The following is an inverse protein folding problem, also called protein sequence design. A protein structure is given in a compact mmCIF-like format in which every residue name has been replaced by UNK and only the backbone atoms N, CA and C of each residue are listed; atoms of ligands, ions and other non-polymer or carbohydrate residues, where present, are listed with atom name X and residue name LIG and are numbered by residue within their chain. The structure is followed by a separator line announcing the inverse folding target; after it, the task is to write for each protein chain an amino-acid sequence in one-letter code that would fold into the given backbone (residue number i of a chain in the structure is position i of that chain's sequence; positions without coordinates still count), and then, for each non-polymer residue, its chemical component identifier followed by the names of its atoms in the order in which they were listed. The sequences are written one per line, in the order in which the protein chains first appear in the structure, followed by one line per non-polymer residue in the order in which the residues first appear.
data_IF_452653963584
#
_entry.id   IF_452653963584
#
_cell.length_a   1.000
_cell.length_b   1.000
_cell.length_c   1.000
_cell.angle_alpha   90.00
_cell.angle_beta   90.00
_cell.angle_gamma   90.00
#
_symmetry.space_group_name_H-M   'P 1'
#
loop_
_entity.id
_entity.type
_entity.pdbx_description
1 polymer ?
#
# COMPACT_ATOMS: atom_id res chain seq x y z
N UNK A 1 -31.02 -31.75 -13.23
CA UNK A 1 -30.15 -30.80 -12.59
C UNK A 1 -31.34 -29.93 -11.64
N UNK A 2 -31.97 -29.12 -12.11
CA UNK A 2 -33.01 -28.25 -11.78
C UNK A 2 -33.65 -29.24 -10.32
N UNK A 3 -34.14 -30.28 -10.27
CA UNK A 3 -34.69 -30.95 -9.45
C UNK A 3 -33.48 -31.14 -7.98
N UNK A 4 -32.07 -31.47 -8.28
CA UNK A 4 -30.89 -31.53 -7.28
C UNK A 4 -30.74 -30.39 -6.65
N UNK A 5 -30.56 -28.99 -7.41
CA UNK A 5 -30.84 -27.93 -7.11
C UNK A 5 -31.83 -26.99 -6.17
N UNK A 6 -33.00 -27.91 -6.77
CA UNK A 6 -34.20 -27.41 -5.74
C UNK A 6 -34.54 -28.14 -4.60
N UNK A 7 -33.85 -29.29 -4.40
CA UNK A 7 -33.84 -30.26 -3.13
C UNK A 7 -32.87 -30.04 -2.29
N UNK A 8 -31.43 -29.25 -2.71
CA UNK A 8 -30.10 -29.04 -1.78
C UNK A 8 -31.13 -27.41 -1.26
N UNK A 9 -31.20 -26.67 -1.94
CA UNK A 9 -32.07 -25.54 -1.42
C UNK A 9 -32.84 -25.65 -0.18
N UNK A 10 -33.68 -26.44 -0.31
CA UNK A 10 -34.85 -27.23 0.78
C UNK A 10 -34.27 -28.08 1.80
N UNK A 11 -33.43 -28.47 1.47
CA UNK A 11 -32.26 -29.09 2.74
C UNK A 11 -31.56 -28.43 3.67
N UNK A 12 -30.60 -27.40 3.00
CA UNK A 12 -30.50 -26.28 3.66
C UNK A 12 -30.90 -25.48 4.75
N UNK A 13 -32.35 -25.04 4.39
CA UNK A 13 -33.22 -24.52 4.97
C UNK A 13 -34.36 -25.26 6.16
N UNK A 14 -33.99 -26.59 5.96
CA UNK A 14 -34.60 -27.65 7.08
C UNK A 14 -34.01 -27.29 8.04
N UNK A 15 -32.68 -27.59 8.77
CA UNK A 15 -32.17 -27.36 9.36
C UNK A 15 -31.44 -25.63 10.00
N UNK A 16 -32.30 -24.57 10.55
CA UNK A 16 -32.23 -23.55 10.24
C UNK A 16 -30.96 -23.08 11.22
N UNK A 17 -30.95 -23.40 12.60
CA UNK A 17 -30.15 -23.38 13.29
C UNK A 17 -28.86 -23.74 12.85
N UNK A 18 -28.72 -24.72 12.47
CA UNK A 18 -27.00 -24.91 11.92
C UNK A 18 -26.94 -24.38 10.74
N UNK A 19 -27.92 -24.44 9.83
CA UNK A 19 -27.06 -23.32 8.24
C UNK A 19 -27.02 -22.07 8.97
N UNK A 20 -27.92 -21.49 9.87
CA UNK A 20 -27.43 -20.00 10.45
C UNK A 20 -26.16 -19.88 10.67
N UNK A 21 -25.57 -20.88 12.21
CA UNK A 21 -24.49 -21.43 12.36
C UNK A 21 -23.06 -21.54 11.06
N UNK A 22 -23.20 -22.55 10.17
CA UNK A 22 -22.29 -22.42 8.95
C UNK A 22 -22.22 -20.88 8.56
N UNK A 23 -23.34 -20.21 8.26
CA UNK A 23 -23.40 -18.73 7.53
C UNK A 23 -22.79 -17.75 8.13
N UNK A 24 -22.49 -17.81 9.62
CA UNK A 24 -22.08 -16.81 10.74
C UNK A 24 -20.58 -17.24 10.55
N UNK A 25 -20.39 -18.62 10.68
CA UNK A 25 -18.60 -18.99 10.73
C UNK A 25 -18.38 -18.73 8.91
N UNK A 26 -18.65 -18.80 8.23
CA UNK A 26 -18.09 -18.28 6.83
C UNK A 26 -18.21 -16.82 6.66
N UNK A 27 -19.66 -16.21 6.84
CA UNK A 27 -19.31 -14.46 6.75
C UNK A 27 -18.57 -14.38 7.20
N UNK A 28 -18.10 -14.66 8.65
CA UNK A 28 -17.26 -14.21 9.75
C UNK A 28 -16.00 -14.41 8.62
N UNK A 29 -15.64 -15.17 8.58
CA UNK A 29 -14.20 -16.12 8.12
C UNK A 29 -14.11 -14.98 6.87
N UNK A 30 -14.58 -14.86 5.99
CA UNK A 30 -14.74 -13.80 4.56
C UNK A 30 -14.77 -12.63 5.03
N UNK A 31 -15.46 -11.80 5.67
CA UNK A 31 -15.72 -10.68 6.18
C UNK A 31 -13.97 -10.33 7.18
N UNK A 32 -13.62 -11.01 7.88
CA UNK A 32 -11.90 -11.14 8.57
C UNK A 32 -11.33 -11.04 7.36
N UNK A 33 -11.46 -12.10 6.56
CA UNK A 33 -10.35 -12.00 4.96
C UNK A 33 -10.49 -10.77 4.40
N UNK A 34 -11.46 -10.15 4.53
CA UNK A 34 -11.74 -8.58 3.47
C UNK A 34 -11.37 -7.88 4.28
N UNK A 35 -11.75 -7.83 5.57
CA UNK A 35 -11.05 -7.07 6.57
C UNK A 35 -9.51 -6.45 6.45
N UNK A 36 -8.72 -7.68 6.41
CA UNK A 36 -7.44 -8.07 6.10
C UNK A 36 -6.59 -7.67 5.23
N UNK A 37 -7.80 -8.31 3.87
CA UNK A 37 -6.99 -7.33 2.78
C UNK A 37 -7.24 -5.96 2.62
N UNK A 38 -7.81 -5.10 3.12
CA UNK A 38 -8.58 -3.64 3.20
C UNK A 38 -7.52 -3.14 4.36
N UNK A 39 -7.19 -3.46 5.27
CA UNK A 39 -5.75 -3.18 6.42
C UNK A 39 -4.50 -3.32 5.58
N UNK A 40 -4.21 -4.14 4.97
CA UNK A 40 -2.96 -4.53 4.00
C UNK A 40 -2.87 -2.98 2.77
N UNK A 41 -4.20 -3.14 2.36
CA UNK A 41 -3.95 -1.72 1.34
C UNK A 41 -3.92 -0.34 2.20
N UNK A 42 -4.51 -0.29 2.98
CA UNK A 42 -4.57 0.86 4.02
C UNK A 42 -3.11 1.00 4.55
N UNK A 43 -2.38 -0.20 4.95
CA UNK A 43 -1.58 0.00 5.30
C UNK A 43 -0.02 0.29 4.58
N UNK A 44 -0.30 -0.31 3.07
CA UNK A 44 0.52 0.17 1.95
C UNK A 44 0.40 1.58 1.44
N UNK A 45 -0.85 1.84 1.26
CA UNK A 45 -0.99 3.12 0.55
C UNK A 45 -0.24 4.21 2.27
N UNK A 46 -0.49 4.34 3.25
CA UNK A 46 -0.12 5.47 4.38
C UNK A 46 1.19 4.66 3.99
N UNK A 47 2.29 3.94 4.34
CA UNK A 47 3.16 3.81 4.08
C UNK A 47 4.43 4.33 2.87
N UNK A 48 3.55 3.96 1.71
CA UNK A 48 4.78 3.88 0.30
C UNK A 48 3.92 5.42 0.02
N UNK A 49 2.47 5.94 0.21
CA UNK A 49 1.99 7.15 -0.27
C UNK A 49 2.75 8.22 0.57
N UNK A 50 3.88 8.05 1.64
CA UNK A 50 4.38 8.89 2.44
C UNK A 50 5.85 8.50 2.19
N UNK A 51 6.47 7.25 2.28
CA UNK A 51 7.69 7.24 1.64
C UNK A 51 8.09 8.14 -0.12
N UNK A 52 7.02 7.66 -0.61
CA UNK A 52 7.31 7.95 -2.47
C UNK A 52 7.39 9.78 -2.24
N UNK A 53 6.53 10.00 -1.38
CA UNK A 53 6.38 11.74 -1.30
C UNK A 53 7.50 12.07 -0.80
N UNK A 54 8.37 11.52 0.08
CA UNK A 54 9.30 12.20 0.55
C UNK A 54 10.77 11.65 -0.35
N UNK A 55 10.92 10.55 -0.69
CA UNK A 55 11.89 10.25 -1.62
C UNK A 55 11.73 10.66 -3.19
N UNK A 56 11.03 11.27 -3.45
CA UNK A 56 11.00 12.24 -4.82
C UNK A 56 9.78 11.74 -6.01
N UNK A 57 8.92 11.40 -4.91
CA UNK A 57 6.81 11.20 -5.42
C UNK A 57 7.38 10.15 -6.62
N UNK A 58 5.88 9.65 -7.19
CA UNK A 58 5.81 8.07 -8.07
C UNK A 58 6.80 8.02 -9.14
N UNK A 59 7.16 9.43 -10.07
CA UNK A 59 7.90 9.27 -11.10
C UNK A 59 8.58 10.34 -11.16
N UNK A 60 9.98 10.22 -11.42
CA UNK A 60 11.34 10.67 -11.69
C UNK A 60 11.49 11.03 -13.18
N UNK A 61 11.66 12.09 -13.47
CA UNK A 61 12.19 12.92 -15.03
C UNK A 61 13.70 13.01 -14.98
N UNK A 62 14.76 12.51 -15.54
CA UNK A 62 15.87 13.37 -15.95
C UNK A 62 16.20 13.54 -17.15
N UNK A 63 17.36 13.87 -17.58
CA UNK A 63 18.03 13.61 -18.57
C UNK A 63 18.68 12.83 -18.65
N UNK A 64 19.03 12.35 -20.26
CA UNK A 64 19.62 10.79 -20.59
C UNK A 64 20.92 11.32 -19.88
N UNK A 65 21.38 10.03 -19.87
CA UNK A 65 22.79 9.43 -19.59
C UNK A 65 22.21 9.50 -17.70
N UNK A 66 21.68 10.01 -17.13
CA UNK A 66 21.59 10.30 -15.23
C UNK A 66 21.49 8.45 -14.79
N UNK A 67 20.90 7.99 -15.23
CA UNK A 67 20.78 6.57 -14.96
C UNK A 67 22.03 5.73 -14.71
N UNK A 68 23.12 5.92 -15.68
CA UNK A 68 24.29 5.63 -15.77
C UNK A 68 25.11 5.79 -14.68
N UNK A 69 24.99 7.16 -14.08
CA UNK A 69 25.52 7.70 -13.33
C UNK A 69 25.28 7.99 -11.93
N UNK A 70 24.21 7.36 -11.65
CA UNK A 70 22.91 7.53 -10.48
C UNK A 70 23.84 7.53 -9.30
N UNK A 71 25.03 6.83 -9.00
CA UNK A 71 25.65 6.18 -7.80
C UNK A 71 26.73 7.72 -7.43
N UNK A 72 26.95 8.60 -8.40
CA UNK A 72 27.80 9.64 -8.13
C UNK A 72 26.90 11.24 -7.77
N UNK A 73 25.40 10.39 -7.75
CA UNK A 73 24.59 11.85 -7.80
C UNK A 73 24.52 13.06 -9.16
N UNK A 74 24.97 12.89 -10.11
CA UNK A 74 25.12 13.93 -11.30
C UNK A 74 24.29 14.78 -11.36
N UNK A 75 24.95 16.39 -11.12
CA UNK A 75 24.57 17.08 -11.94
C UNK A 75 24.12 17.58 -13.31
N UNK A 76 23.28 16.57 -13.83
CA UNK A 76 22.78 16.86 -15.00
C UNK A 76 22.12 17.84 -15.42
N UNK A 77 21.48 18.70 -16.12
CA UNK A 77 20.73 19.99 -15.95
C UNK A 77 19.58 19.25 -17.10
N UNK A 78 18.25 19.41 -16.46
CA UNK A 78 17.18 19.20 -17.90
C UNK A 78 17.68 20.10 -19.29
N UNK A 79 17.17 19.81 -20.23
CA UNK A 79 17.21 20.86 -21.50
C UNK A 79 16.75 21.81 -21.06
N UNK A 80 15.36 21.45 -20.82
CA UNK A 80 13.94 22.39 -20.84
C UNK A 80 12.47 21.95 -20.13
N UNK A 81 13.53 22.29 -18.19
CA UNK A 81 12.40 21.58 -17.50
C UNK A 81 11.29 22.46 -17.58
N UNK A 82 11.12 23.27 -18.16
CA UNK A 82 9.39 24.18 -17.84
C UNK A 82 8.89 23.47 -18.57
N UNK A 83 9.03 23.19 -20.36
CA UNK A 83 8.26 22.40 -21.15
C UNK A 83 7.77 20.86 -20.97
N UNK A 84 8.95 20.17 -20.06
CA UNK A 84 8.76 19.08 -19.45
C UNK A 84 7.62 19.14 -18.36
N UNK A 85 7.73 20.05 -17.40
CA UNK A 85 6.93 20.04 -16.67
C UNK A 85 5.63 20.04 -17.39
N UNK A 86 4.96 21.02 -18.40
CA UNK A 86 3.79 21.03 -19.07
C UNK A 86 3.80 20.14 -19.76
N UNK A 87 4.06 19.58 -20.39
CA UNK A 87 3.18 18.42 -20.98
C UNK A 87 3.28 17.16 -19.88
N UNK A 88 4.09 16.99 -19.08
CA UNK A 88 4.13 16.10 -17.84
C UNK A 88 2.39 16.12 -17.40
N UNK A 89 2.30 17.57 -16.49
CA UNK A 89 0.77 17.82 -16.25
C UNK A 89 -0.53 17.96 -17.44
N UNK A 90 -0.03 17.57 -18.38
CA UNK A 90 -1.07 17.29 -19.56
C UNK A 90 -2.09 15.87 -19.14
N UNK A 91 -0.73 14.86 -18.53
CA UNK A 91 -1.37 13.56 -18.48
C UNK A 91 -2.62 13.62 -17.15
N UNK A 92 -3.86 13.26 -17.31
CA UNK A 92 -4.84 13.24 -16.37
C UNK A 92 -4.63 12.19 -15.38
N UNK A 93 -3.70 11.40 -15.12
CA UNK A 93 -3.47 10.69 -14.01
C UNK A 93 -2.06 11.26 -13.36
N UNK A 94 -1.68 12.86 -13.63
CA UNK A 94 -1.00 13.53 -12.92
C UNK A 94 -1.77 14.70 -12.14
N UNK A 95 -1.13 14.69 -11.09
CA UNK A 95 -1.20 15.71 -9.81
C UNK A 95 -0.64 16.67 -9.70
N UNK A 96 0.65 16.75 -9.77
CA UNK A 96 1.81 17.68 -9.78
C UNK A 96 3.10 16.95 -10.20
N UNK A 97 3.81 18.00 -11.00
CA UNK A 97 5.14 17.96 -11.50
C UNK A 97 5.89 19.13 -10.88
N UNK A 98 6.92 19.16 -10.53
CA UNK A 98 7.57 20.25 -9.41
C UNK A 98 9.11 19.67 -9.83
N UNK A 99 9.87 20.94 -10.53
CA UNK A 99 11.27 21.18 -10.36
C UNK A 99 12.01 20.77 -9.20
N UNK A 100 13.27 19.73 -9.13
CA UNK A 100 13.80 19.51 -7.99
C UNK A 100 15.51 19.48 -8.70
N UNK A 101 16.45 19.90 -7.51
CA UNK A 101 17.98 19.45 -7.53
C UNK A 101 18.07 18.53 -6.27
N UNK A 102 18.64 17.82 -7.11
CA UNK A 102 19.18 16.72 -6.13
C UNK A 102 20.74 16.32 -6.08
N UNK A 103 21.45 16.96 -5.38
CA UNK A 103 23.29 16.56 -4.81
C UNK A 103 23.36 16.06 -3.66
N UNK A 104 24.81 15.23 -2.98
CA UNK A 104 25.68 15.19 -2.12
C UNK A 104 26.21 16.34 -1.77
N UNK A 105 25.99 16.70 -0.57
CA UNK A 105 26.88 17.57 -0.06
C UNK A 105 27.51 17.21 1.53
N UNK A 106 27.70 18.44 2.59
CA UNK A 106 28.59 18.19 3.66
C UNK A 106 27.21 19.78 4.38
N UNK A 107 26.88 19.24 5.54
CA UNK A 107 26.43 20.27 6.52
C UNK A 107 28.02 20.13 7.37
N UNK A 108 28.32 21.38 8.02
CA UNK A 108 29.04 21.53 9.36
C UNK A 108 29.14 22.30 10.19
N UNK A 109 28.96 22.37 11.07
CA UNK A 109 29.34 23.28 12.04
C UNK A 109 30.58 23.23 13.00
N UNK A 110 31.04 23.19 14.45
CA UNK A 110 31.06 23.31 15.69
C UNK A 110 31.72 21.73 15.95
N UNK A 111 30.63 20.94 15.75
CA UNK A 111 31.02 20.10 16.49
C UNK A 111 31.11 19.20 15.07
N UNK A 112 31.43 18.76 13.93
CA UNK A 112 31.81 18.16 13.08
C UNK A 112 31.10 18.56 11.24
N UNK A 113 31.51 17.21 10.54
CA UNK A 113 30.50 17.72 8.91
C UNK A 113 30.06 16.42 8.96
N UNK A 114 28.71 16.57 8.42
CA UNK A 114 28.14 15.40 8.43
C UNK A 114 27.24 15.36 6.88
N UNK A 115 27.61 13.94 6.11
CA UNK A 115 26.75 13.82 4.77
C UNK A 115 25.50 13.78 4.59
N UNK A 116 25.12 14.78 3.92
CA UNK A 116 23.43 14.89 3.53
C UNK A 116 22.83 15.31 1.80
N UNK A 117 22.23 14.35 1.63
CA UNK A 117 21.65 14.90 0.39
C UNK A 117 20.71 16.36 0.79
N UNK A 118 21.45 17.32 -0.33
CA UNK A 118 20.94 18.27 -0.12
C UNK A 118 19.63 18.43 -1.42
N UNK A 119 18.77 19.05 -1.14
CA UNK A 119 17.58 18.78 -1.71
C UNK A 119 16.83 20.36 -2.16
N UNK A 120 17.08 20.99 -3.47
CA UNK A 120 16.91 22.21 -3.96
C UNK A 120 15.07 22.15 -4.36
N UNK A 121 13.97 22.71 -3.46
CA UNK A 121 12.80 22.87 -4.38
C UNK A 121 12.16 23.97 -4.50
N UNK A 122 10.92 23.98 -5.40
CA UNK A 122 10.22 25.50 -5.56
C UNK A 122 9.16 25.29 -3.99
N UNK A 123 9.39 25.87 -3.29
CA UNK A 123 8.60 26.10 -2.25
C UNK A 123 7.28 26.56 -2.47
N UNK A 124 6.43 27.11 -3.49
CA UNK A 124 5.59 27.08 -3.78
C UNK A 124 4.89 26.30 -4.13
N UNK A 125 5.36 25.71 -4.75
CA UNK A 125 4.81 24.16 -6.03
C UNK A 125 4.86 23.88 -4.82
N UNK A 126 5.68 22.79 -3.62
CA UNK A 126 5.47 21.80 -2.84
C UNK A 126 4.37 21.90 -1.63
N UNK A 127 3.97 23.62 -1.31
CA UNK A 127 3.43 24.08 -0.55
C UNK A 127 2.29 23.92 -1.22
N UNK A 128 1.92 23.64 -2.20
CA UNK A 128 0.33 23.95 -2.93
C UNK A 128 -0.13 22.74 -2.77
N UNK A 129 -1.72 23.44 -1.77
CA UNK A 129 -2.66 22.04 -1.74
C UNK A 129 -3.25 21.29 -2.73
N UNK A 130 -3.34 20.34 -2.08
CA UNK A 130 -3.60 18.49 -2.93
C UNK A 130 -4.80 18.85 -2.79
N UNK A 131 -5.96 19.19 -4.59
CA UNK A 131 -7.49 19.34 -4.90
C UNK A 131 -8.17 18.27 -4.39
N UNK A 132 -7.91 17.14 -4.49
CA UNK A 132 -8.44 16.04 -4.50
C UNK A 132 -7.48 14.81 -4.18
N UNK A 133 -8.80 13.98 -3.48
CA UNK A 133 -8.59 12.61 -2.68
C UNK A 133 -8.33 12.86 -1.43
N UNK A 134 -8.24 11.96 -0.21
CA UNK A 134 -8.12 12.24 0.99
C UNK A 134 -7.19 12.82 1.39
N UNK A 135 -6.29 12.85 1.00
CA UNK A 135 -4.99 14.06 1.45
C UNK A 135 -5.55 15.56 0.61
N UNK A 136 -6.73 15.50 0.14
CA UNK A 136 -7.64 17.15 -0.18
C UNK A 136 -7.53 18.42 1.09
N UNK A 137 -6.64 19.61 0.97
CA UNK A 137 -6.19 20.44 1.61
C UNK A 137 -4.79 20.65 2.17
N UNK A 138 -4.53 19.25 2.36
CA UNK A 138 -2.91 19.31 2.65
C UNK A 138 -2.25 19.97 1.84
N UNK A 139 -0.83 20.49 2.00
CA UNK A 139 0.23 20.94 0.89
C UNK A 139 1.21 19.34 0.37
N UNK A 140 1.58 19.48 -0.77
CA UNK A 140 1.81 18.53 -1.65
C UNK A 140 2.76 17.63 -0.97
N UNK A 141 3.87 18.75 -0.36
CA UNK A 141 4.87 18.18 0.36
C UNK A 141 5.06 17.88 1.42
N UNK A 142 5.14 16.45 1.87
CA UNK A 142 5.04 16.24 3.47
C UNK A 142 6.06 16.61 4.43
N UNK A 143 7.34 17.55 3.93
CA UNK A 143 8.11 17.92 4.37
C UNK A 143 7.11 19.47 4.98
N UNK A 144 6.42 19.96 4.19
CA UNK A 144 5.80 21.53 4.46
C UNK A 144 4.52 21.10 5.57
N UNK A 145 4.09 19.53 5.12
CA UNK A 145 3.31 19.21 6.59
C UNK A 145 3.45 19.39 7.82
N UNK A 146 5.01 19.00 7.88
CA UNK A 146 5.23 18.20 9.19
C UNK A 146 6.30 19.35 9.51
N UNK A 147 6.48 20.81 9.67
CA UNK A 147 7.38 21.63 9.74
C UNK A 147 7.36 21.53 11.20
N UNK A 148 8.01 21.11 12.27
CA UNK A 148 8.03 20.92 14.15
C UNK A 148 8.69 22.44 14.51
N UNK A 149 9.78 23.24 14.22
CA UNK A 149 9.92 24.24 14.53
C UNK A 149 10.00 25.13 13.29
N UNK A 150 9.99 26.84 13.84
CA UNK A 150 10.32 27.74 12.66
C UNK A 150 9.51 27.80 11.75
N UNK A 151 9.70 28.05 10.03
CA UNK A 151 8.97 28.64 8.70
C UNK A 151 9.66 27.39 7.95
N UNK A 152 8.49 27.65 7.27
CA UNK A 152 8.67 27.07 5.56
C UNK A 152 9.58 27.90 4.74
N UNK A 153 10.52 27.34 3.77
CA UNK A 153 11.15 28.06 2.46
C UNK A 153 10.38 28.71 2.13
N UNK A 154 10.77 30.09 1.34
CA UNK A 154 10.51 30.88 0.70
C UNK A 154 11.21 31.01 -0.82
N UNK A 155 9.99 31.32 -1.93
CA UNK A 155 10.95 31.33 -3.19
C UNK A 155 11.83 31.59 -3.55
N UNK A 156 12.24 33.06 -3.02
CA UNK A 156 13.33 33.90 -2.78
C UNK A 156 14.42 33.93 -2.54
N UNK A 157 14.29 32.95 -1.82
CA UNK A 157 15.88 31.88 -1.59
C UNK A 157 16.24 32.63 -0.42
N UNK A 158 17.28 32.80 -0.43
CA UNK A 158 18.19 33.41 0.40
C UNK A 158 19.22 32.17 1.55
N UNK A 159 20.01 32.83 1.95
CA UNK A 159 20.94 31.86 2.79
C UNK A 159 20.08 31.44 3.92
N UNK A 160 19.03 29.90 3.62
CA UNK A 160 18.50 29.94 4.70
C UNK A 160 18.01 28.34 4.51
N UNK A 161 18.03 27.52 5.25
CA UNK A 161 17.91 25.82 5.20
C UNK A 161 17.16 25.29 6.14
N UNK A 162 16.45 24.20 5.65
CA UNK A 162 15.54 23.22 6.15
C UNK A 162 16.04 22.10 6.40
N UNK A 163 16.45 21.97 7.93
CA UNK A 163 17.21 20.45 8.09
C UNK A 163 15.92 19.61 8.89
N UNK A 164 15.95 18.16 8.97
CA UNK A 164 15.32 17.30 10.15
C UNK A 164 15.82 17.00 11.34
N UNK A 165 14.67 16.97 12.19
CA UNK A 165 15.19 16.72 13.39
C UNK A 165 15.76 16.28 14.20
N UNK A 166 16.09 14.95 13.00
CA UNK A 166 17.38 14.46 13.72
C UNK A 166 18.81 14.21 12.96
N UNK A 167 19.03 15.69 12.21
CA UNK A 167 20.09 16.27 12.02
C UNK A 167 20.43 17.26 13.13
N UNK A 168 19.16 18.07 13.16
CA UNK A 168 19.53 19.30 14.23
C UNK A 168 20.03 18.61 15.62
N UNK A 169 19.43 17.67 15.85
CA UNK A 169 19.64 17.03 17.42
C UNK A 169 21.39 16.47 17.27
N UNK A 170 22.02 15.67 16.11
CA UNK A 170 23.44 15.69 15.73
C UNK A 170 23.89 16.59 16.11
N UNK A 171 23.88 18.06 15.41
CA UNK A 171 24.67 18.80 15.06
C UNK A 171 24.33 19.59 16.25
N UNK A 172 23.41 19.68 17.55
CA UNK A 172 22.91 20.62 18.41
C UNK A 172 23.18 22.14 18.06
N UNK A 173 22.34 22.03 16.75
CA UNK A 173 21.52 23.32 16.24
C UNK A 173 20.18 23.62 16.38
N UNK A 174 19.93 25.08 16.30
CA UNK A 174 18.57 25.21 16.61
C UNK A 174 18.10 26.29 15.22
N UNK A 175 16.69 26.65 15.47
CA UNK A 175 16.23 27.24 14.26
C UNK A 175 16.84 28.82 14.74
N UNK A 176 17.25 29.47 13.57
CA UNK A 176 18.16 30.60 13.76
C UNK A 176 19.79 30.77 14.05
N UNK A 177 20.16 29.40 14.09
CA UNK A 177 21.34 29.70 13.70
C UNK A 177 22.31 28.99 12.53
N UNK A 178 23.88 29.12 12.71
CA UNK A 178 24.54 29.70 11.22
C UNK A 178 24.88 27.65 11.09
N UNK A 179 24.97 27.27 9.91
CA UNK A 179 25.36 25.90 9.22
C UNK A 179 26.26 26.16 7.96
N UNK A 180 27.08 25.33 7.62
CA UNK A 180 28.78 26.08 6.79
C UNK A 180 27.46 24.66 6.10
N UNK A 181 27.12 24.73 4.61
CA UNK A 181 27.21 24.10 3.94
C UNK A 181 28.33 23.90 2.69
N UNK A 182 28.65 22.84 2.61
CA UNK A 182 29.67 22.55 1.23
C UNK A 182 28.93 21.37 0.09
N UNK A 183 28.81 22.04 -0.78
CA UNK A 183 28.61 20.80 -2.15
C UNK A 183 29.21 20.86 -3.22
N UNK A 184 29.20 20.66 -4.37
CA UNK A 184 29.98 19.85 -5.35
C UNK A 184 29.28 21.01 -6.62
N UNK A 185 29.67 21.67 -7.63
CA UNK A 185 28.78 22.82 -8.84
C UNK A 185 28.78 21.67 -9.73
N UNK A 186 28.30 21.74 -11.24
CA UNK A 186 28.30 21.09 -12.35
C UNK A 186 29.54 20.86 -12.80
N UNK A 187 30.62 21.69 -12.53
CA UNK A 187 32.08 22.07 -12.78
C UNK A 187 33.12 20.93 -11.78
N UNK A 188 32.27 20.11 -10.79
CA UNK A 188 33.05 19.64 -9.35
C UNK A 188 34.15 20.57 -8.80
N UNK A 189 33.52 22.02 -9.16
CA UNK A 189 34.11 22.91 -8.11
C UNK A 189 33.60 22.56 -6.22
N UNK A 190 34.12 22.52 -5.33
CA UNK A 190 33.22 22.88 -4.04
C UNK A 190 32.87 24.06 -4.07
N UNK A 191 31.77 24.30 -3.47
CA UNK A 191 31.37 25.46 -2.94
C UNK A 191 30.64 25.54 -1.62
N UNK A 192 31.08 26.38 -1.09
CA UNK A 192 30.36 26.54 0.61
C UNK A 192 29.50 27.50 0.69
N UNK A 193 28.52 27.64 1.59
CA UNK A 193 27.74 28.71 1.86
C UNK A 193 27.26 28.54 3.10
N UNK A 194 27.29 29.90 3.96
CA UNK A 194 26.90 29.70 5.59
C UNK A 194 25.46 29.92 5.28
N UNK A 195 24.38 29.12 5.76
CA UNK A 195 23.00 29.42 5.75
C UNK A 195 22.57 29.36 7.11
N UNK A 196 21.42 29.65 7.30
CA UNK A 196 20.89 29.71 8.83
C UNK A 196 19.57 28.85 8.75
N UNK A 197 19.82 28.37 9.37
CA UNK A 197 18.67 27.30 9.85
C UNK A 197 17.08 28.24 10.37
N UNK A 198 16.12 27.77 9.01
CA UNK A 198 14.94 28.64 9.19
C UNK A 198 13.52 27.75 9.92
N UNK A 199 13.69 26.72 9.79
CA UNK A 199 12.79 25.79 10.05
C UNK A 199 13.46 24.22 10.59
N UNK A 200 13.05 23.44 11.26
CA UNK A 200 12.93 22.40 11.51
C UNK A 200 11.71 21.23 11.28
N UNK A 201 12.08 20.34 10.21
CA UNK A 201 11.25 19.31 10.10
C UNK A 201 10.80 18.06 10.81
N UNK A 202 10.14 17.43 11.02
CA UNK A 202 9.77 16.32 11.84
C UNK A 202 9.00 15.27 11.24
N UNK A 203 9.30 14.11 10.26
CA UNK A 203 8.52 12.66 9.50
C UNK A 203 8.25 11.78 10.71
N UNK A 204 9.26 11.56 11.70
CA UNK A 204 9.50 10.61 12.79
C UNK A 204 10.31 9.88 12.15
N UNK A 205 11.61 9.77 10.70
CA UNK A 205 12.43 8.98 10.33
C UNK A 205 13.72 9.83 10.82
N UNK A 206 14.04 9.15 11.58
CA UNK A 206 15.54 9.92 12.45
C UNK A 206 16.64 9.63 11.25
N UNK A 207 16.54 8.35 10.27
CA UNK A 207 17.75 8.28 9.66
C UNK A 207 17.32 8.78 8.46
N UNK A 208 16.13 9.41 7.53
CA UNK A 208 16.01 10.21 6.58
C UNK A 208 16.57 11.62 7.20
N UNK A 209 15.99 12.12 8.37
CA UNK A 209 15.89 13.64 9.00
C UNK A 209 17.62 13.68 8.99
N UNK A 210 18.40 13.04 9.64
CA UNK A 210 20.14 13.05 9.73
C UNK A 210 20.48 13.24 7.92
N UNK A 211 19.94 12.62 7.09
CA UNK A 211 20.39 12.72 5.15
C UNK A 211 20.20 13.70 4.81
N UNK A 212 19.34 14.23 5.21
CA UNK A 212 18.16 15.36 3.95
C UNK A 212 18.20 16.40 4.48
N UNK A 213 18.51 17.50 3.46
CA UNK A 213 18.04 19.23 3.80
C UNK A 213 17.80 20.06 2.64
N UNK A 214 17.14 20.77 2.80
CA UNK A 214 16.11 21.37 1.99
C UNK A 214 16.44 22.98 1.37
N UNK A 215 16.81 23.96 0.26
CA UNK A 215 17.00 24.53 0.18
C UNK A 215 16.08 24.89 -1.33
N UNK A 216 15.84 26.45 -1.00
CA UNK A 216 15.31 26.99 -2.39
C UNK A 216 15.58 26.44 -3.72
N UNK A 217 15.00 26.50 -4.67
CA UNK A 217 15.27 25.69 -6.17
C UNK A 217 16.27 27.11 -6.72
N UNK A 218 15.69 28.02 -6.72
CA UNK A 218 16.91 29.59 -6.63
C UNK A 218 17.89 29.39 -5.92
N UNK A 219 18.48 29.56 -4.97
CA UNK A 219 19.57 29.51 -3.89
C UNK A 219 20.37 28.18 -4.50
N UNK A 220 19.75 27.01 -4.59
CA UNK A 220 20.87 25.93 -5.19
C UNK A 220 20.80 25.72 -6.61
N UNK A 221 20.32 26.37 -7.48
CA UNK A 221 20.18 26.90 -9.14
C UNK A 221 22.31 27.46 -9.05
N UNK A 222 21.83 28.78 -8.18
CA UNK A 222 22.62 29.89 -7.90
C UNK A 222 24.18 29.10 -7.11
N UNK A 223 24.03 28.15 -6.59
CA UNK A 223 25.11 27.50 -5.67
C UNK A 223 25.95 27.08 -6.76
N UNK A 224 25.04 25.69 -7.13
CA UNK A 224 25.39 24.54 -7.81
C UNK A 224 26.05 24.91 -9.34
N UNK A 225 25.46 26.25 -9.82
CA UNK A 225 25.95 26.55 -11.41
C UNK A 225 24.94 26.18 -12.51
N UNK A 226 24.02 25.99 -11.84
CA UNK A 226 22.58 25.34 -12.72
C UNK A 226 22.04 26.59 -13.99
N UNK A 227 22.06 27.68 -14.04
CA UNK A 227 21.81 28.26 -14.47
C UNK A 227 20.24 29.00 -15.25
N UNK A 228 19.30 28.28 -13.62
CA UNK A 228 17.95 28.38 -13.83
C UNK A 228 17.34 27.14 -14.10
N UNK A 229 18.09 26.46 -14.78
CA UNK A 229 17.73 24.41 -14.68
C UNK A 229 17.31 23.93 -13.99
N UNK A 230 16.65 22.93 -13.37
CA UNK A 230 16.90 21.61 -12.52
C UNK A 230 17.57 20.40 -13.35
N UNK A 231 17.30 19.39 -12.25
CA UNK A 231 18.30 18.33 -12.72
C UNK A 231 17.40 17.05 -12.82
N UNK A 232 15.86 17.47 -11.79
CA UNK A 232 15.39 16.27 -11.53
C UNK A 232 13.36 17.12 -11.94
N UNK A 233 12.71 16.54 -12.32
CA UNK A 233 11.06 16.57 -12.09
C UNK A 233 10.81 15.74 -11.82
N UNK A 234 10.05 15.99 -10.40
CA UNK A 234 9.20 15.00 -9.44
C UNK A 234 7.96 15.29 -9.73
N UNK A 235 7.60 13.86 -9.76
CA UNK A 235 5.56 13.38 -10.65
C UNK A 235 5.45 12.81 -9.51
N UNK A 236 3.71 13.54 -9.31
CA UNK A 236 2.93 12.89 -8.20
C UNK A 236 1.55 12.07 -9.20
N UNK A 237 0.89 10.98 -8.78
CA UNK A 237 0.26 10.62 -9.91
C UNK A 237 -1.04 10.37 -9.22
N UNK A 238 -2.47 10.10 -9.25
CA UNK A 238 -3.69 9.99 -8.26
C UNK A 238 -3.61 8.24 -7.63
N UNK A 239 -2.93 7.84 -8.40
CA UNK A 239 -3.22 6.03 -7.94
C UNK A 239 -2.01 5.99 -7.68
N UNK A 240 -1.62 5.01 -6.51
CA UNK A 240 -0.22 4.02 -6.53
C UNK A 240 -0.78 2.74 -7.02
N UNK A 241 0.60 2.11 -7.76
CA UNK A 241 0.41 1.40 -8.26
C UNK A 241 0.11 1.20 -9.80
N UNK A 242 -0.53 2.35 -10.42
CA UNK A 242 -0.29 2.94 -11.97
C UNK A 242 1.24 3.62 -12.54
N UNK A 243 2.11 3.68 -11.83
CA UNK A 243 3.36 4.18 -12.55
C UNK A 243 4.16 3.80 -13.54
N UNK A 244 3.89 2.69 -13.87
CA UNK A 244 4.40 2.17 -14.75
C UNK A 244 3.43 2.18 -16.57
N UNK A 245 2.00 2.32 -16.07
CA UNK A 245 1.12 2.93 -17.28
C UNK A 245 1.55 4.18 -17.72
N UNK A 246 1.52 5.18 -16.34
CA UNK A 246 2.10 6.32 -17.09
C UNK A 246 3.16 6.91 -17.19
N UNK A 247 4.45 6.06 -16.91
CA UNK A 247 5.80 6.05 -17.23
C UNK A 247 5.86 5.82 -19.21
N UNK A 248 5.21 4.39 -19.18
CA UNK A 248 4.52 4.12 -20.54
C UNK A 248 4.15 5.09 -21.65
N UNK A 249 3.17 6.36 -20.67
CA UNK A 249 2.70 6.82 -21.56
C UNK A 249 3.15 8.22 -22.04
N UNK A 250 4.19 8.95 -20.65
CA UNK A 250 5.03 10.11 -21.11
C UNK A 250 6.50 9.81 -21.77
N UNK A 251 7.01 8.56 -21.56
CA UNK A 251 8.06 8.27 -22.22
C UNK A 251 8.20 8.66 -23.68
N UNK A 252 7.34 8.24 -24.45
CA UNK A 252 6.96 8.60 -25.83
C UNK A 252 6.98 10.12 -26.11
N UNK A 253 6.21 11.05 -24.94
CA UNK A 253 5.80 12.78 -25.68
C UNK A 253 7.15 13.36 -24.99
N UNK A 254 7.90 12.66 -23.91
CA UNK A 254 9.52 13.36 -23.61
C UNK A 254 10.90 12.26 -24.05
N UNK A 255 11.14 12.68 -25.65
CA UNK A 255 12.05 12.29 -25.97
C UNK A 255 13.57 12.77 -25.40
N UNK A 256 14.54 12.14 -24.95
CA UNK A 256 15.93 12.51 -24.12
C UNK A 256 16.13 12.82 -23.15
N UNK A 257 14.70 12.09 -22.58
CA UNK A 257 14.74 12.04 -21.31
C UNK A 257 14.17 10.77 -20.48
N UNK A 258 14.79 10.47 -19.43
CA UNK A 258 14.97 9.40 -18.66
C UNK A 258 13.66 9.57 -17.64
N UNK A 259 12.35 8.63 -18.04
CA UNK A 259 10.91 8.91 -17.13
C UNK A 259 11.02 7.26 -16.31
N UNK A 260 11.60 7.81 -15.21
CA UNK A 260 11.25 6.27 -14.05
C UNK A 260 10.63 6.39 -12.92
N UNK A 261 9.83 5.36 -12.63
CA UNK A 261 9.08 4.85 -11.59
C UNK A 261 10.01 5.20 -10.52
N UNK A 262 9.39 5.35 -9.21
CA UNK A 262 10.02 5.08 -7.94
C UNK A 262 10.19 3.70 -7.52
N UNK A 263 9.94 2.46 -7.85
CA UNK A 263 10.69 1.36 -7.95
C UNK A 263 11.66 0.91 -8.42
N UNK A 264 11.92 1.75 -10.01
CA UNK A 264 13.60 1.54 -10.69
C UNK A 264 14.61 2.14 -9.98
N UNK A 265 14.11 3.29 -9.22
CA UNK A 265 14.84 4.28 -8.27
C UNK A 265 15.56 3.82 -7.24
N UNK A 266 14.36 3.32 -6.35
CA UNK A 266 14.62 2.54 -4.86
C UNK A 266 14.25 0.95 -5.09
N UNK A 267 14.80 0.34 -5.65
CA UNK A 267 14.54 -1.02 -5.54
C UNK A 267 14.80 -2.11 -4.21
N UNK A 268 15.53 -0.91 -3.62
CA UNK A 268 15.64 -1.54 -1.77
C UNK A 268 14.24 -1.66 -1.05
N UNK A 269 13.54 -0.41 -0.94
CA UNK A 269 11.93 -0.61 -0.99
C UNK A 269 11.29 -0.86 -1.50
N UNK A 270 11.01 -1.09 -3.01
CA UNK A 270 10.10 -2.37 -3.67
C UNK A 270 10.30 -3.87 -2.77
N UNK A 271 11.65 -4.01 -2.57
CA UNK A 271 12.05 -6.28 -2.21
C UNK A 271 11.61 -5.60 -0.56
N UNK A 272 11.63 -4.89 0.35
CA UNK A 272 10.55 -4.61 1.47
C UNK A 272 9.48 -4.41 1.65
N UNK A 273 9.17 -3.94 0.39
CA UNK A 273 7.40 -4.23 -0.10
C UNK A 273 6.83 -5.60 -0.44
N UNK A 274 7.98 -6.23 -1.17
CA UNK A 274 7.67 -7.35 -1.66
C UNK A 274 7.80 -8.49 -0.99
N UNK A 275 8.69 -8.41 0.43
CA UNK A 275 9.00 -9.39 1.54
C UNK A 275 8.03 -9.08 2.01
N UNK A 276 7.33 -8.37 2.79
CA UNK A 276 6.02 -7.72 3.82
C UNK A 276 5.27 -8.85 3.09
N UNK A 277 4.91 -8.22 1.41
CA UNK A 277 3.16 -8.97 0.89
C UNK A 277 3.76 -10.63 0.97
N UNK A 278 4.46 -10.85 0.74
CA UNK A 278 5.00 -12.75 0.87
C UNK A 278 4.32 -13.07 2.73
N UNK A 279 5.44 -12.48 3.32
CA UNK A 279 4.87 -12.70 5.21
C UNK A 279 3.47 -12.67 5.18
N UNK A 280 2.37 -11.52 4.51
CA UNK A 280 1.21 -11.51 4.51
C UNK A 280 0.36 -12.81 3.79
N UNK A 281 1.13 -12.99 2.71
CA UNK A 281 0.02 -14.14 1.63
C UNK A 281 0.27 -15.11 3.08
N UNK A 282 1.24 -15.79 3.44
CA UNK A 282 1.41 -16.65 4.62
C UNK A 282 0.23 -16.62 5.49
N UNK A 283 0.06 -14.82 6.08
CA UNK A 283 -0.92 -15.64 7.41
C UNK A 283 -2.33 -15.62 6.50
N UNK A 284 -2.72 -15.00 5.37
CA UNK A 284 -3.89 -15.02 4.58
C UNK A 284 -4.01 -16.55 4.36
N UNK A 285 -3.08 -17.60 4.01
CA UNK A 285 -3.15 -18.96 3.51
C UNK A 285 -3.58 -20.00 5.04
N UNK A 286 -2.70 -19.27 6.13
CA UNK A 286 -3.49 -19.49 7.71
C UNK A 286 -4.79 -19.56 7.79
N UNK A 287 -5.46 -18.28 7.83
CA UNK A 287 -6.63 -17.78 8.14
C UNK A 287 -8.15 -18.63 7.51
N UNK A 288 -7.56 -18.84 5.84
CA UNK A 288 -8.07 -19.67 5.22
C UNK A 288 -7.73 -21.29 5.42
N UNK A 289 -6.72 -21.96 5.90
CA UNK A 289 -6.98 -22.95 6.45
C UNK A 289 -7.31 -23.20 7.49
N UNK A 290 -7.66 -22.67 8.59
CA UNK A 290 -8.69 -22.18 9.83
C UNK A 290 -10.14 -22.58 9.58
N UNK A 291 -9.95 -21.20 8.53
CA UNK A 291 -11.75 -21.52 7.74
C UNK A 291 -12.00 -22.93 7.58
N UNK A 292 -11.32 -23.61 6.67
CA UNK A 292 -11.71 -24.53 5.51
C UNK A 292 -12.20 -25.73 6.82
N UNK A 293 -11.13 -26.03 7.67
CA UNK A 293 -11.01 -26.75 8.63
C UNK A 293 -12.59 -26.77 9.65
N UNK A 294 -12.64 -25.61 10.23
CA UNK A 294 -14.04 -25.22 10.51
C UNK A 294 -15.51 -25.71 9.77
N UNK A 295 -15.69 -24.94 8.39
CA UNK A 295 -16.39 -25.75 7.07
C UNK A 295 -16.19 -26.96 7.12
N UNK A 296 -14.77 -27.91 7.42
CA UNK A 296 -15.05 -29.46 6.73
C UNK A 296 -15.62 -30.11 8.34
N UNK A 297 -15.76 -29.35 9.65
CA UNK A 297 -16.17 -30.05 10.82
C UNK A 297 -18.06 -29.95 10.53
N UNK A 298 -17.90 -28.70 10.22
CA UNK A 298 -19.95 -28.50 10.20
C UNK A 298 -20.29 -29.15 9.34
N UNK A 299 -19.53 -29.33 8.13
CA UNK A 299 -20.28 -30.87 7.18
C UNK A 299 -20.40 -31.91 7.11
N UNK A 300 -19.28 -32.52 7.99
CA UNK A 300 -19.27 -33.71 8.74
C UNK A 300 -20.42 -33.83 9.68
N UNK A 301 -20.40 -32.83 10.65
CA UNK A 301 -21.84 -33.24 11.27
C UNK A 301 -23.20 -33.11 10.51
N UNK A 302 -23.00 -32.54 9.62
CA UNK A 302 -24.19 -32.59 8.80
C UNK A 302 -24.77 -33.52 8.28
N UNK A 303 -23.56 -34.42 7.73
CA UNK A 303 -23.80 -35.74 7.32
C UNK A 303 -23.94 -36.81 7.91
N UNK A 304 -23.05 -37.01 9.41
CA UNK A 304 -23.84 -37.61 10.49
C UNK A 304 -25.18 -37.98 11.11
N UNK A 305 -25.83 -36.45 11.46
CA UNK A 305 -27.03 -36.23 11.52
C UNK A 305 -28.42 -36.88 10.72
N UNK A 306 -27.76 -36.80 9.50
CA UNK A 306 -28.27 -37.21 8.50
C UNK A 306 -28.29 -38.66 8.11
N UNK A 307 -27.51 -39.25 8.75
CA UNK A 307 -27.24 -41.16 8.19
C UNK A 307 -28.03 -41.92 7.88
N UNK A 308 -29.37 -41.79 8.55
CA UNK A 308 -30.58 -42.32 8.56
C UNK A 308 -31.37 -41.79 7.04
N UNK A 309 -31.37 -40.01 6.54
CA UNK A 309 -31.86 -40.20 5.79
C UNK A 309 -31.18 -40.34 4.24
N UNK A 310 -29.86 -40.34 4.20
CA UNK A 310 -29.30 -40.95 3.30
C UNK A 310 -29.38 -42.87 3.25
N UNK A 311 -29.44 -43.06 4.16
CA UNK A 311 -29.77 -44.68 4.04
C UNK A 311 -31.47 -44.94 3.59
N UNK A 312 -32.44 -44.09 4.04
CA UNK A 312 -33.53 -44.29 2.96
C UNK A 312 -33.63 -43.54 1.68
N UNK A 313 -32.23 -42.88 0.98
CA UNK A 313 -32.21 -42.29 -0.56
C UNK A 313 -31.84 -43.76 -1.04
N UNK A 314 -30.75 -44.32 -0.23
CA UNK A 314 -30.26 -45.47 -1.30
C UNK A 314 -30.89 -46.58 -1.14
N UNK A 315 -31.87 -46.73 -0.04
CA UNK A 315 -33.13 -47.67 -0.20
C UNK A 315 -33.93 -47.28 -1.56
N UNK A 316 -33.92 -46.86 -1.24
CA UNK A 316 -35.34 -45.95 -2.47
C UNK A 316 -34.49 -46.15 -4.09
N UNK A 317 -32.95 -46.35 -4.01
CA UNK A 317 -32.54 -46.68 -5.59
C UNK A 317 -31.75 -45.13 -6.01
N UNK A 318 -31.48 -44.82 -5.28
CA UNK A 318 -30.41 -43.37 -5.90
C UNK A 318 -29.18 -44.53 -5.40
N UNK A 319 -28.25 -44.17 -6.55
CA UNK A 319 -26.69 -44.52 -6.92
C UNK A 319 -25.72 -43.81 -5.94
N UNK A 320 -24.43 -44.42 -5.72
CA UNK A 320 -23.78 -43.41 -4.80
C UNK A 320 -23.29 -42.56 -5.27
N UNK A 321 -22.68 -42.06 -6.49
CA UNK A 321 -22.55 -41.01 -6.65
C UNK A 321 -23.56 -40.04 -7.03
N UNK A 322 -25.07 -40.32 -6.97
CA UNK A 322 -26.09 -39.28 -7.43
C UNK A 322 -26.32 -38.66 -5.88
N UNK A 323 -25.57 -39.13 -4.88
CA UNK A 323 -26.05 -39.01 -3.30
C UNK A 323 -24.82 -38.54 -2.82
N UNK A 324 -23.80 -38.80 -3.53
CA UNK A 324 -22.67 -37.93 -3.00
C UNK A 324 -22.43 -36.22 -3.68
N UNK A 325 -22.80 -36.25 -5.60
CA UNK A 325 -23.01 -35.24 -6.12
C UNK A 325 -24.36 -34.22 -5.20
N UNK A 326 -25.37 -34.59 -4.80
CA UNK A 326 -26.41 -34.25 -4.01
C UNK A 326 -25.52 -33.12 -2.79
N UNK A 327 -25.02 -33.82 -1.88
CA UNK A 327 -24.08 -33.00 -0.44
C UNK A 327 -22.73 -31.94 -1.44
N UNK A 328 -22.26 -32.74 -2.38
CA UNK A 328 -21.19 -31.11 -3.20
C UNK A 328 -22.09 -30.19 -3.15
N UNK A 329 -23.35 -30.65 -4.12
CA UNK A 329 -23.97 -29.18 -4.43
C UNK A 329 -24.97 -28.57 -3.30
N UNK A 330 -24.74 -29.18 -2.08
CA UNK A 330 -25.51 -28.43 -1.32
C UNK A 330 -24.19 -27.60 -0.59
N UNK A 331 -22.81 -28.44 -0.31
CA UNK A 331 -21.98 -27.66 -0.02
C UNK A 331 -21.36 -26.06 -1.03
N UNK A 332 -21.93 -26.68 -1.97
CA UNK A 332 -21.55 -25.32 -2.98
C UNK A 332 -22.29 -24.59 -2.78
N UNK A 333 -23.33 -24.32 -2.47
CA UNK A 333 -25.05 -23.70 -2.46
C UNK A 333 -24.56 -22.55 -0.63
N UNK A 334 -24.20 -23.51 -0.02
CA UNK A 334 -23.77 -22.73 1.21
C UNK A 334 -22.56 -22.42 1.38
N UNK A 335 -21.64 -22.29 0.46
CA UNK A 335 -21.00 -21.59 -0.07
C UNK A 335 -20.98 -20.38 -0.87
N UNK A 336 -21.79 -20.56 -1.62
CA UNK A 336 -22.68 -18.96 -2.33
C UNK A 336 -23.35 -18.52 -1.50
N UNK A 337 -24.07 -19.06 -0.39
CA UNK A 337 -24.69 -17.98 0.57
C UNK A 337 -23.91 -17.53 1.66
N UNK A 338 -22.70 -18.14 2.12
CA UNK A 338 -21.80 -17.62 3.09
C UNK A 338 -21.01 -16.99 2.67
N UNK A 339 -20.23 -17.04 1.07
CA UNK A 339 -19.70 -16.08 0.53
C UNK A 339 -20.70 -14.79 0.50
N UNK A 340 -21.72 -14.76 0.04
CA UNK A 340 -22.77 -13.42 -0.36
C UNK A 340 -22.90 -12.51 1.67
N UNK A 341 -22.88 -13.51 2.31
CA UNK A 341 -23.12 -13.37 3.87
C UNK A 341 -21.36 -12.41 4.35
N UNK A 342 -20.56 -13.30 3.82
CA UNK A 342 -19.16 -12.85 3.94
C UNK A 342 -18.69 -11.32 3.40
N UNK A 343 -19.60 -11.17 2.07
CA UNK A 343 -19.05 -10.05 1.62
C UNK A 343 -19.69 -8.65 2.25
N UNK A 344 -20.79 -8.61 2.78
CA UNK A 344 -22.05 -8.43 3.35
C UNK A 344 -21.23 -7.72 4.74
N UNK A 345 -20.69 -8.75 5.29
CA UNK A 345 -20.08 -8.78 6.98
C UNK A 345 -18.78 -7.81 6.72
N UNK A 346 -17.86 -8.28 5.18
CA UNK A 346 -16.73 -7.53 5.05
C UNK A 346 -16.46 -6.05 4.62
N UNK A 347 -17.66 -5.38 3.83
CA UNK A 347 -18.48 -4.30 4.09
C UNK A 347 -18.60 -3.74 5.06
N UNK A 348 -19.39 -4.08 6.19
CA UNK A 348 -19.99 -3.21 7.18
C UNK A 348 -18.62 -2.93 8.21
N UNK A 349 -17.55 -4.33 8.21
CA UNK A 349 -16.13 -3.90 9.13
C UNK A 349 -15.26 -3.04 8.49
N UNK A 350 -15.04 -3.67 7.17
CA UNK A 350 -14.32 -2.06 6.80
C UNK A 350 -15.05 -0.74 6.56
N UNK A 351 -16.03 -0.57 6.34
CA UNK A 351 -17.11 0.58 6.09
C UNK A 351 -17.02 1.12 7.36
N UNK A 352 -16.86 0.68 8.92
CA UNK A 352 -16.85 0.66 10.07
C UNK A 352 -15.07 1.27 10.47
N UNK A 353 -14.03 0.41 10.16
CA UNK A 353 -13.25 0.76 10.33
C UNK A 353 -12.13 1.91 9.04
N UNK A 354 -13.02 1.62 8.04
CA UNK A 354 -12.26 3.19 7.17
C UNK A 354 -13.18 4.62 7.62
N UNK A 355 -13.64 4.69 8.66
CA UNK A 355 -14.21 6.27 9.25
C UNK A 355 -13.61 6.24 10.62
N UNK A 356 -13.47 5.34 11.84
CA UNK A 356 -12.57 5.20 12.72
C UNK A 356 -11.58 5.56 12.55
N UNK A 357 -10.24 4.63 11.61
CA UNK A 357 -8.74 4.56 11.79
C UNK A 357 -8.47 3.52 12.42
N UNK A 358 -7.10 2.83 12.53
CA UNK A 358 -6.74 2.18 13.36
C UNK A 358 -5.28 3.01 13.52
N UNK A 359 -5.48 3.28 15.22
CA UNK A 359 -4.12 3.81 15.93
C UNK A 359 -3.27 2.75 16.03
N UNK A 360 -1.55 3.69 15.12
CA UNK A 360 -0.84 2.94 15.74
C UNK A 360 0.28 3.59 15.97
N UNK A 361 0.34 4.81 16.72
CA UNK A 361 0.95 5.59 17.65
C UNK A 361 1.62 4.63 18.39
N UNK A 362 1.18 3.61 19.37
CA UNK A 362 1.91 2.52 19.98
C UNK A 362 2.42 1.78 19.61
N UNK A 363 2.98 1.67 18.32
CA UNK A 363 3.86 1.16 17.60
C UNK A 363 4.88 1.32 16.62
N UNK A 364 4.71 2.94 16.31
CA UNK A 364 5.90 3.87 15.70
C UNK A 364 7.37 3.29 15.84
N UNK A 365 7.49 3.12 17.59
CA UNK A 365 8.73 3.25 17.88
C UNK A 365 9.37 1.89 17.08
N UNK A 366 8.41 1.36 16.73
CA UNK A 366 9.34 -0.71 16.54
C UNK A 366 9.97 -0.59 15.32
N UNK A 367 9.48 0.52 14.41
CA UNK A 367 10.82 0.90 12.64
C UNK A 367 10.68 2.04 12.62
N UNK A 368 11.46 2.25 11.93
CA UNK A 368 11.46 3.81 10.78
C UNK A 368 10.50 3.89 10.19
N UNK A 369 9.93 3.21 9.59
CA UNK A 369 9.02 2.92 8.43
C UNK A 369 7.47 3.08 8.99
N UNK A 370 7.36 2.60 10.65
CA UNK A 370 5.94 2.80 11.20
C UNK A 370 6.06 4.62 11.29
N UNK A 371 6.94 5.01 11.80
CA UNK A 371 6.61 6.24 11.69
C UNK A 371 6.30 6.98 10.54
N UNK A 372 6.37 6.42 9.48
CA UNK A 372 5.68 7.19 8.20
C UNK A 372 4.08 6.92 8.03
N UNK A 373 3.78 5.82 8.77
CA UNK A 373 2.51 6.17 9.43
C UNK A 373 1.88 7.08 10.15
N UNK A 374 1.22 8.14 9.88
CA UNK A 374 0.56 9.26 10.28
C UNK A 374 -0.33 8.82 11.58
N UNK A 375 0.31 8.45 12.37
CA UNK A 375 -0.61 7.95 13.27
C UNK A 375 -1.75 6.71 13.11
N UNK A 376 -2.59 7.12 12.35
CA UNK A 376 -4.02 6.54 11.75
C UNK A 376 -3.48 5.82 10.35
N UNK A 377 -4.00 4.49 10.05
CA UNK A 377 -4.62 3.51 9.49
C UNK A 377 -6.04 3.64 8.87
N UNK A 378 -6.29 3.83 8.09
CA UNK A 378 -7.65 3.77 7.00
C UNK A 378 -7.60 2.41 6.51
N UNK A 379 -8.52 1.82 6.76
CA UNK A 379 -8.60 0.41 5.61
C UNK A 379 -9.30 1.03 4.56
N UNK A 380 -8.84 -0.04 3.32
CA UNK A 380 -9.74 0.33 2.12
C UNK A 380 -10.65 -0.36 2.27
N UNK A 381 -12.05 -0.31 1.53
CA UNK A 381 -13.01 -1.57 1.35
C UNK A 381 -12.55 -2.65 1.27
N UNK A 382 -11.05 -3.09 0.30
CA UNK A 382 -11.01 -4.38 0.32
C UNK A 382 -11.50 -5.05 -0.47
N UNK A 383 -11.91 -4.12 -1.76
CA UNK A 383 -13.00 -4.39 -2.98
C UNK A 383 -12.36 -5.37 -4.06
N UNK A 384 -10.96 -4.92 -3.93
CA UNK A 384 -10.03 -5.36 -5.50
C UNK A 384 -9.90 -6.93 -5.11
N UNK A 385 -10.07 -7.29 -4.46
CA UNK A 385 -10.04 -9.28 -4.56
C UNK A 385 -11.29 -9.56 -4.18
N UNK A 386 -12.20 -8.84 -4.13
CA UNK A 386 -13.43 -9.83 -3.58
C UNK A 386 -14.05 -11.27 -4.33
N UNK A 387 -14.11 -10.57 -5.56
CA UNK A 387 -13.98 -11.98 -6.69
C UNK A 387 -13.29 -13.43 -6.36
N UNK A 388 -11.92 -13.04 -6.16
CA UNK A 388 -11.45 -14.30 -5.72
C UNK A 388 -11.33 -15.11 -4.43
N UNK A 389 -11.41 -13.84 -3.15
CA UNK A 389 -12.10 -14.49 -1.93
C UNK A 389 -12.68 -15.20 -2.17
N UNK A 390 -14.06 -14.77 -2.47
CA UNK A 390 -15.60 -15.22 -2.34
C UNK A 390 -15.67 -16.52 -3.45
N UNK A 391 -14.55 -16.80 -4.38
CA UNK A 391 -14.57 -18.15 -5.24
C UNK A 391 -13.49 -18.94 -4.26
N UNK A 392 -12.77 -18.76 -3.44
CA UNK A 392 -12.36 -19.36 -3.00
C UNK A 392 -12.86 -19.72 -1.69
N UNK A 393 -14.03 -19.06 -0.82
CA UNK A 393 -14.41 -19.55 -0.10
C UNK A 393 -15.71 -20.85 -0.74
N UNK A 394 -16.09 -20.12 -1.64
CA UNK A 394 -17.16 -21.53 -2.52
C UNK A 394 -16.01 -22.78 -2.64
N UNK A 395 -15.35 -22.48 -2.97
CA UNK A 395 -14.37 -23.80 -3.59
C UNK A 395 -13.51 -24.83 -2.51
N UNK A 396 -13.23 -24.19 -0.89
CA UNK A 396 -13.44 -24.87 -0.49
C UNK A 396 -14.32 -25.26 0.47
N UNK A 397 -15.72 -24.86 0.33
CA UNK A 397 -17.08 -25.46 0.68
C UNK A 397 -17.36 -26.19 0.26
N UNK A 398 -17.30 -26.07 -1.45
CA UNK A 398 -16.81 -27.32 -2.10
C UNK A 398 -16.46 -28.96 -1.98
N UNK A 399 -15.42 -28.45 -1.68
CA UNK A 399 -13.94 -29.25 -1.66
C UNK A 399 -14.37 -30.17 -0.13
N UNK A 400 -14.85 -28.93 0.92
CA UNK A 400 -15.11 -29.71 2.32
C UNK A 400 -15.86 -30.99 2.33
N UNK A 401 -17.02 -30.75 1.74
CA UNK A 401 -18.64 -31.05 1.29
C UNK A 401 -17.96 -33.02 0.26
N UNK A 402 -16.75 -32.91 0.03
CA UNK A 402 -16.36 -33.74 -0.92
C UNK A 402 -16.15 -35.00 0.30
N UNK A 403 -15.69 -34.87 0.80
CA UNK A 403 -14.96 -36.17 2.00
C UNK A 403 -16.70 -37.03 2.68
N UNK A 404 -17.25 -35.53 3.50
CA UNK A 404 -18.62 -36.46 3.70
C UNK A 404 -19.48 -36.97 3.07
N UNK A 405 -19.98 -36.18 1.23
CA UNK A 405 -20.15 -36.67 1.02
C UNK A 405 -19.66 -38.03 0.04
N UNK A 406 -18.61 -38.38 0.22
CA UNK A 406 -17.98 -39.85 -0.44
C UNK A 406 -18.33 -40.59 0.92
N UNK A 407 -17.92 -40.64 2.22
CA UNK A 407 -18.62 -41.06 3.16
C UNK A 407 -19.94 -41.59 3.41
N UNK A 408 -20.83 -40.62 3.41
CA UNK A 408 -22.15 -40.90 2.84
C UNK A 408 -22.81 -41.95 2.11
N UNK A 409 -22.07 -41.71 0.48
CA UNK A 409 -22.23 -42.62 -0.29
C UNK A 409 -21.89 -43.58 0.09
N UNK A 410 -21.35 -44.21 0.67
CA UNK A 410 -20.55 -45.95 0.92
C UNK A 410 -21.33 -46.37 1.68
N UNK A 411 -22.03 -45.81 2.62
CA UNK A 411 -22.77 -46.22 3.71
C UNK A 411 -23.86 -47.30 3.33
N UNK A 412 -23.66 -48.32 4.13
CA UNK A 412 -24.81 -49.48 3.65
C UNK A 412 -26.20 -49.31 3.90
N UNK A 413 -27.14 -48.71 3.01
CA UNK A 413 -28.92 -48.80 3.70
C UNK A 413 -29.30 -49.77 4.68
N UNK A 414 -28.79 -50.74 5.37
CA UNK A 414 -29.12 -51.80 6.41
C UNK A 414 -28.59 -50.87 7.40
N UNK A 415 -27.21 -50.69 7.50
CA UNK A 415 -26.56 -50.12 8.72
C UNK A 415 -27.03 -48.70 9.03
N UNK A 416 -27.24 -47.84 7.84
CA UNK A 416 -27.57 -46.31 8.05
C UNK A 416 -28.92 -46.29 8.37
N UNK A 417 -30.01 -47.29 8.46
CA UNK A 417 -31.56 -47.10 9.20
C UNK A 417 -31.27 -47.69 10.29
N UNK A 418 -30.79 -48.37 10.83
CA UNK A 418 -30.20 -49.09 12.28
C UNK A 418 -29.57 -47.72 13.17
N UNK A 419 -28.60 -46.64 12.68
CA UNK A 419 -27.84 -45.54 13.65
C UNK A 419 -29.09 -44.75 14.64
N UNK A 420 -28.74 -45.40 15.48
CA UNK A 420 -29.49 -44.56 16.64
C UNK A 420 -28.70 -43.10 17.14
#
# INVERSE_FOLDING_TARGET
MILYLRLAWRNIWRHKRRTVNILLAMGLSLGMMMWYDGLIDGFNNAIYGNAIRVLGGNIQIHADGYRAKVDSNPLIPLTDDAAVVQATLQHPDVISATRRIQTGGLLSNREGAFGVSIIGIDPDAEAALIKEGNDAGKPLSLIAQNIAEGEWLTADGGDVILIGRGMADVMDVKVGDRITMVGSDIHKQNRQRTMTVIGIYDIGIPTMERQTAYISLAEAQALFGLDGKSTEIQVNIKRLGEEEKVVSALAPVLPGYEVESWNQNYPELENAINSKGAAMTVFGIIIISISAIGILNLLLMAVYERTREIGLLGAMGLKPRQIASLFVLEGAMIGLVGAAAGIVTGLIINGISAQVGLDYTAYASMSDYMALINSRIYPSMGLQNIGWRAGTVVIISTLAAFIPAREASHREPAEALHYV
#
